data_IF_362222874650
#
_entry.id   IF_362222874650
#
_cell.length_a   1.000
_cell.length_b   1.000
_cell.length_c   1.000
_cell.angle_alpha   90.00
_cell.angle_beta   90.00
_cell.angle_gamma   90.00
#
_symmetry.space_group_name_H-M   'P 1'
#
loop_
_entity.id
_entity.type
_entity.pdbx_description
1 polymer ?
#
# COMPACT_ATOMS: atom_id res chain seq x y z
N UNK A 1 -8.03 2.05 -21.27
CA UNK A 1 -6.52 2.99 -21.18
C UNK A 1 -6.48 4.36 -21.12
N UNK A 2 -7.67 5.01 -20.91
CA UNK A 2 -7.87 6.24 -20.50
C UNK A 2 -7.13 6.27 -18.66
N UNK A 3 -7.82 5.66 -17.64
CA UNK A 3 -7.02 5.71 -16.30
C UNK A 3 -5.91 5.76 -16.42
N UNK A 4 -4.95 5.23 -17.04
CA UNK A 4 -3.61 4.95 -17.30
C UNK A 4 -3.16 6.23 -17.68
N UNK A 5 -3.65 7.05 -18.78
CA UNK A 5 -3.50 7.96 -19.43
C UNK A 5 -3.69 9.56 -18.75
N UNK A 6 -4.95 9.43 -17.93
CA UNK A 6 -5.05 10.47 -17.14
C UNK A 6 -4.67 10.57 -15.63
N UNK A 7 -4.06 9.64 -14.98
CA UNK A 7 -3.36 9.10 -13.82
C UNK A 7 -2.12 10.39 -13.33
N UNK A 8 -2.10 11.02 -12.51
CA UNK A 8 -0.93 12.06 -12.55
C UNK A 8 0.31 11.36 -11.66
N UNK A 9 0.03 10.37 -11.26
CA UNK A 9 0.55 9.77 -10.17
C UNK A 9 1.19 8.44 -11.44
N UNK A 10 0.59 8.26 -12.70
CA UNK A 10 1.43 6.99 -13.56
C UNK A 10 1.51 5.62 -12.71
N UNK A 11 0.67 5.37 -11.97
CA UNK A 11 0.52 4.32 -11.37
C UNK A 11 -0.28 3.39 -11.98
N UNK A 12 -1.47 3.30 -12.53
CA UNK A 12 -2.27 2.24 -13.27
C UNK A 12 -1.54 2.17 -15.10
N UNK A 13 -1.25 0.65 -14.30
CA UNK A 13 -0.33 -0.07 -15.56
C UNK A 13 -1.50 -1.06 -16.27
N UNK A 14 -1.39 -0.62 -18.23
CA UNK A 14 -1.86 -1.31 -18.79
C UNK A 14 -1.69 -3.05 -19.36
N UNK A 15 -2.14 -3.70 -19.03
CA UNK A 15 -1.11 -4.99 -19.90
C UNK A 15 -1.64 -4.98 -21.41
N UNK A 16 -0.85 -4.42 -22.08
CA UNK A 16 -0.83 -4.56 -24.02
C UNK A 16 -0.64 -5.96 -24.32
N UNK A 17 0.24 -6.62 -23.84
CA UNK A 17 0.63 -8.16 -23.99
C UNK A 17 0.13 -9.17 -22.82
N UNK A 18 0.27 -10.55 -23.08
CA UNK A 18 0.74 -11.50 -22.51
C UNK A 18 1.89 -11.55 -21.32
N UNK A 19 2.00 -11.20 -20.08
CA UNK A 19 3.03 -11.03 -19.74
C UNK A 19 3.38 -12.74 -18.72
N UNK A 20 2.33 -13.10 -18.81
CA UNK A 20 2.48 -13.84 -17.74
C UNK A 20 2.19 -15.58 -18.42
N UNK A 21 2.88 -16.97 -17.98
CA UNK A 21 2.74 -18.35 -18.94
C UNK A 21 1.52 -19.19 -17.88
N UNK A 22 0.63 -19.08 -18.49
CA UNK A 22 -0.72 -20.16 -17.58
C UNK A 22 -0.38 -20.90 -18.66
N UNK A 23 0.12 -21.65 -19.76
CA UNK A 23 0.19 -23.22 -20.11
C UNK A 23 1.06 -23.71 -19.58
N UNK A 24 2.60 -23.50 -19.17
CA UNK A 24 3.05 -24.45 -18.42
C UNK A 24 2.85 -24.72 -17.16
N UNK A 25 2.46 -26.41 -16.89
CA UNK A 25 2.07 -26.55 -15.72
C UNK A 25 2.87 -26.89 -14.39
N UNK A 26 4.24 -26.29 -14.65
CA UNK A 26 4.68 -26.20 -13.34
C UNK A 26 5.17 -25.21 -12.72
N UNK A 27 5.09 -23.36 -13.71
CA UNK A 27 4.69 -22.39 -13.08
C UNK A 27 3.47 -22.60 -12.38
N UNK A 28 2.50 -22.75 -12.56
CA UNK A 28 1.11 -22.80 -11.88
C UNK A 28 1.72 -23.13 -10.09
N UNK A 29 2.61 -23.95 -9.75
CA UNK A 29 3.10 -23.98 -8.74
C UNK A 29 3.35 -22.68 -7.99
N UNK A 30 4.41 -21.44 -9.08
CA UNK A 30 4.37 -20.44 -8.20
C UNK A 30 3.40 -19.24 -8.21
N UNK A 31 2.14 -19.70 -8.81
CA UNK A 31 1.08 -18.79 -8.27
C UNK A 31 0.33 -18.68 -6.95
N UNK A 32 0.00 -17.39 -6.60
CA UNK A 32 -0.70 -17.37 -5.10
C UNK A 32 -2.11 -17.65 -6.35
N UNK A 33 -2.59 -18.46 -4.92
CA UNK A 33 -4.13 -19.35 -5.35
C UNK A 33 -5.14 -18.11 -5.15
N UNK A 34 -4.31 -17.14 -4.44
CA UNK A 34 -5.87 -15.97 -3.39
C UNK A 34 -5.85 -14.68 -4.56
N UNK A 35 -5.18 -14.70 -5.85
CA UNK A 35 -4.69 -13.95 -6.67
C UNK A 35 -4.70 -14.47 -8.27
N UNK A 36 -5.66 -13.77 -8.71
CA UNK A 36 -5.90 -13.97 -10.29
C UNK A 36 -5.00 -14.02 -10.79
N UNK A 37 -4.72 -14.52 -12.05
CA UNK A 37 -3.79 -13.92 -13.01
C UNK A 37 -4.33 -13.08 -14.35
N UNK A 38 -3.65 -11.97 -14.07
CA UNK A 38 -4.34 -10.89 -15.26
C UNK A 38 -3.72 -11.40 -16.14
N UNK A 39 -4.46 -11.13 -17.34
CA UNK A 39 -4.22 -11.08 -19.08
C UNK A 39 -4.20 -9.83 -19.34
N UNK A 40 -3.44 -10.18 -21.07
CA UNK A 40 -3.66 -8.56 -21.69
C UNK A 40 -4.97 -8.15 -22.10
N UNK A 41 -5.34 -7.13 -21.49
CA UNK A 41 -6.11 -5.97 -21.85
C UNK A 41 -6.52 -5.76 -20.34
N UNK A 42 -5.70 -5.88 -19.05
CA UNK A 42 -6.21 -6.15 -17.72
C UNK A 42 -5.45 -4.59 -17.36
N UNK A 43 -6.02 -3.65 -16.90
CA UNK A 43 -5.32 -2.42 -15.66
C UNK A 43 -5.61 -2.81 -14.33
N UNK A 44 -3.90 -2.60 -14.00
CA UNK A 44 -3.65 -3.19 -12.39
C UNK A 44 -3.38 -2.29 -12.22
N UNK A 45 -3.44 -2.01 -10.83
CA UNK A 45 -2.89 -1.24 -9.54
C UNK A 45 -2.72 -1.92 -8.37
N UNK A 46 -2.20 -1.06 -7.56
CA UNK A 46 -1.73 -1.36 -6.18
C UNK A 46 -2.96 -1.34 -5.36
N UNK A 47 -3.48 -2.43 -4.59
CA UNK A 47 -4.87 -2.44 -3.98
C UNK A 47 -4.25 -2.51 -1.97
N UNK A 48 -3.04 -2.32 -2.02
CA UNK A 48 -2.83 -2.55 -0.56
C UNK A 48 -3.23 -3.76 -0.38
N UNK A 49 -3.00 -4.92 -1.05
CA UNK A 49 -3.15 -6.60 -0.62
C UNK A 49 -4.64 -6.55 -0.49
N UNK A 50 -5.27 -6.50 -0.90
CA UNK A 50 -7.24 -6.34 -0.65
C UNK A 50 -7.22 -7.79 -0.45
N UNK A 51 -6.11 -8.78 -0.67
CA UNK A 51 -6.50 -10.59 -0.63
C UNK A 51 -6.31 -10.43 1.34
N UNK A 52 -5.05 -10.08 1.36
CA UNK A 52 -4.99 -9.97 2.68
C UNK A 52 -5.77 -9.02 3.74
N UNK A 53 -6.00 -7.85 3.79
CA UNK A 53 -7.15 -7.20 4.16
C UNK A 53 -8.12 -7.87 4.42
N UNK A 54 -8.71 -8.59 3.21
CA UNK A 54 -10.07 -9.18 3.42
C UNK A 54 -10.05 -10.62 4.08
N UNK A 55 -8.83 -11.18 3.89
CA UNK A 55 -8.88 -12.02 5.23
C UNK A 55 -8.61 -12.36 7.07
N UNK A 56 -8.18 -11.15 7.06
CA UNK A 56 -8.18 -10.33 8.36
C UNK A 56 -9.33 -9.92 9.06
N UNK A 57 -10.19 -9.45 8.06
CA UNK A 57 -11.75 -8.56 7.99
C UNK A 57 -12.46 -10.21 8.07
N UNK A 58 -11.96 -11.18 7.31
CA UNK A 58 -13.09 -12.18 7.68
C UNK A 58 -12.96 -13.04 9.08
N UNK A 59 -11.44 -13.22 9.52
CA UNK A 59 -11.05 -13.93 10.83
C UNK A 59 -11.52 -12.92 12.16
N UNK A 60 -11.53 -11.68 11.81
CA UNK A 60 -11.41 -10.84 12.94
C UNK A 60 -13.31 -11.13 13.38
N UNK A 61 -13.77 -10.93 12.49
CA UNK A 61 -15.71 -11.11 12.14
C UNK A 61 -15.81 -12.36 12.81
N UNK A 62 -15.57 -13.62 12.35
CA UNK A 62 -15.62 -15.04 12.59
C UNK A 62 -15.68 -14.81 14.20
N UNK A 63 -14.15 -14.57 14.41
CA UNK A 63 -13.83 -14.05 15.96
C UNK A 63 -15.43 -13.59 17.29
N UNK A 64 -15.27 -12.22 16.71
CA UNK A 64 -16.60 -11.68 17.10
C UNK A 64 -17.80 -12.51 17.23
N UNK A 65 -18.07 -13.21 16.30
CA UNK A 65 -19.19 -13.92 16.42
C UNK A 65 -19.36 -15.43 17.05
N UNK A 66 -17.98 -16.01 17.77
CA UNK A 66 -17.60 -16.91 18.30
C UNK A 66 -17.51 -16.37 19.42
N UNK A 67 -17.19 -15.05 20.08
CA UNK A 67 -17.61 -14.87 20.93
C UNK A 67 -18.77 -13.95 21.16
N UNK A 68 -19.70 -14.23 20.47
CA UNK A 68 -21.32 -13.38 21.05
C UNK A 68 -21.21 -11.75 21.09
N UNK A 69 -20.21 -11.23 20.13
CA UNK A 69 -20.15 -9.94 19.73
C UNK A 69 -21.06 -9.14 18.66
N UNK A 70 -21.27 -8.46 18.54
CA UNK A 70 -22.10 -7.99 17.66
C UNK A 70 -21.11 -6.74 16.54
N UNK A 71 -19.79 -6.27 16.92
CA UNK A 71 -19.23 -6.05 16.38
C UNK A 71 -17.29 -6.92 16.47
N UNK A 72 -16.83 -5.86 15.41
CA UNK A 72 -15.35 -6.39 15.62
C UNK A 72 -14.20 -5.38 15.14
N UNK A 73 -13.31 -5.35 16.01
CA UNK A 73 -12.03 -4.26 15.59
C UNK A 73 -10.85 -5.48 14.92
N UNK A 74 -10.29 -4.73 14.09
CA UNK A 74 -8.98 -5.38 13.81
C UNK A 74 -7.73 -4.39 14.06
N UNK A 75 -6.74 -4.94 15.15
CA UNK A 75 -5.74 -4.00 15.48
C UNK A 75 -4.84 -3.82 14.58
N UNK A 76 -4.07 -2.88 15.39
CA UNK A 76 -3.15 -2.45 14.15
C UNK A 76 -2.10 -3.28 13.89
N UNK A 77 -1.42 -3.68 12.92
CA UNK A 77 -0.07 -4.51 12.56
C UNK A 77 -0.92 -5.92 12.45
N UNK A 78 -2.55 -5.81 12.53
CA UNK A 78 -2.56 -7.13 12.12
C UNK A 78 -2.69 -7.86 10.99
N UNK A 79 -3.05 -6.48 10.08
CA UNK A 79 -2.61 -6.47 8.63
C UNK A 79 -1.11 -6.20 8.40
N UNK A 80 -0.57 -6.73 7.63
CA UNK A 80 0.99 -6.64 7.01
C UNK A 80 0.74 -6.83 5.60
N UNK A 81 0.95 -5.98 4.78
CA UNK A 81 1.19 -5.72 3.09
C UNK A 81 2.47 -6.56 3.10
N UNK A 82 2.47 -6.91 1.44
CA UNK A 82 3.54 -7.77 0.98
C UNK A 82 5.18 -6.74 1.21
N UNK A 83 4.48 -5.79 0.75
CA UNK A 83 5.98 -5.27 0.77
C UNK A 83 6.44 -4.10 2.16
N UNK A 84 5.29 -4.39 2.82
CA UNK A 84 6.17 -3.89 4.36
C UNK A 84 6.37 -4.91 5.04
N UNK A 85 6.23 -6.24 4.86
CA UNK A 85 6.56 -7.47 5.16
C UNK A 85 8.43 -8.32 4.16
N UNK A 86 8.07 -7.20 3.48
CA UNK A 86 9.56 -7.66 2.35
C UNK A 86 10.54 -6.60 2.96
N UNK A 87 9.99 -5.88 3.78
CA UNK A 87 11.00 -4.20 3.77
C UNK A 87 11.83 -4.91 5.33
N UNK A 88 13.10 -4.78 5.04
CA UNK A 88 13.80 -5.67 5.84
C UNK A 88 14.13 -4.02 6.65
N UNK A 89 13.87 -2.67 6.35
CA UNK A 89 14.38 -1.88 7.46
C UNK A 89 12.80 -1.17 7.99
N UNK A 90 11.85 -1.95 7.78
CA UNK A 90 10.87 -1.56 8.67
C UNK A 90 10.25 -0.48 7.63
N UNK A 91 11.01 0.14 6.98
CA UNK A 91 10.43 1.54 6.29
C UNK A 91 9.11 1.69 5.67
N UNK A 92 8.45 0.82 5.31
CA UNK A 92 6.54 0.97 4.78
C UNK A 92 5.87 0.15 6.22
N UNK A 93 5.17 1.19 6.75
CA UNK A 93 3.88 1.17 7.81
C UNK A 93 2.69 0.86 6.85
N UNK A 94 1.60 0.28 7.36
CA UNK A 94 0.34 -0.14 6.80
C UNK A 94 -0.39 -0.02 8.02
N UNK A 95 -1.62 0.21 7.77
CA UNK A 95 -2.83 0.41 8.70
C UNK A 95 -4.01 1.45 8.62
N UNK A 96 -5.21 1.61 9.63
CA UNK A 96 -6.14 2.60 9.67
C UNK A 96 -5.77 3.93 9.67
N UNK A 97 -6.04 4.64 8.95
CA UNK A 97 -5.82 6.22 9.11
C UNK A 97 -6.86 6.70 10.24
N UNK A 98 -7.78 6.07 9.92
CA UNK A 98 -8.84 7.26 11.13
C UNK A 98 -8.74 6.47 12.48
N UNK A 99 -7.66 5.43 13.03
CA UNK A 99 -7.45 5.01 14.33
C UNK A 99 -6.51 5.96 14.32
N UNK A 100 -6.39 7.06 15.32
CA UNK A 100 -5.36 7.81 15.87
C UNK A 100 -4.54 7.16 16.93
N UNK A 101 -4.38 6.23 17.11
CA UNK A 101 -3.27 5.29 18.11
C UNK A 101 -2.73 4.88 17.24
N UNK A 102 -2.87 4.22 15.59
CA UNK A 102 -2.38 3.37 14.35
C UNK A 102 -0.69 4.16 14.44
N UNK A 103 0.49 3.14 14.35
CA UNK A 103 1.47 3.28 13.96
C UNK A 103 1.22 4.51 12.50
N UNK A 104 0.40 4.10 11.60
CA UNK A 104 0.62 4.73 10.21
C UNK A 104 -0.21 6.52 10.17
N UNK A 105 -1.10 6.35 11.55
CA UNK A 105 -1.41 7.82 11.93
C UNK A 105 -0.69 8.48 12.62
N UNK A 106 0.15 7.73 13.46
CA UNK A 106 1.65 8.82 14.21
C UNK A 106 2.29 9.45 12.80
N UNK A 107 2.69 8.03 12.27
CA UNK A 107 3.69 8.45 11.12
C UNK A 107 3.34 10.05 10.38
N UNK A 108 1.91 9.82 9.86
CA UNK A 108 1.25 11.03 8.94
C UNK A 108 1.22 12.22 9.91
N UNK A 109 1.44 12.38 10.96
CA UNK A 109 1.35 13.58 11.82
C UNK A 109 2.86 13.73 11.64
N UNK A 110 4.11 12.96 11.56
CA UNK A 110 5.06 14.03 11.65
C UNK A 110 5.73 14.87 10.93
N UNK A 111 5.91 16.32 11.04
CA UNK A 111 5.87 17.10 10.18
C UNK A 111 7.07 16.84 8.96
N UNK A 112 7.35 16.45 9.25
CA UNK A 112 8.79 16.21 7.71
C UNK A 112 7.66 14.71 6.65
N UNK A 113 6.40 13.98 7.18
CA UNK A 113 5.53 14.31 6.61
C UNK A 113 5.08 14.53 4.91
N UNK A 114 5.30 13.95 4.19
CA UNK A 114 4.38 14.68 2.59
C UNK A 114 3.74 13.95 1.89
N UNK A 115 2.63 14.33 1.14
CA UNK A 115 2.18 13.34 -0.07
C UNK A 115 3.35 14.09 -1.42
N UNK A 116 2.57 13.28 -2.50
CA UNK A 116 3.25 13.36 -3.40
C UNK A 116 2.06 14.01 -4.45
N UNK A 117 2.27 15.01 -5.26
CA UNK A 117 1.45 16.03 -5.87
C UNK A 117 0.14 16.76 -4.59
N UNK A 118 0.59 17.34 -3.50
CA UNK A 118 -0.31 18.01 -3.28
C UNK A 118 -1.16 18.66 -3.35
N UNK A 119 -0.70 19.90 -4.25
CA UNK A 119 -1.18 20.89 -4.63
C UNK A 119 -1.91 20.67 -5.99
N UNK A 120 -2.47 19.22 -6.56
CA UNK A 120 -3.64 18.57 -7.28
C UNK A 120 -4.77 18.22 -6.09
N UNK A 121 -4.86 18.43 -5.17
CA UNK A 121 -5.64 18.00 -4.07
C UNK A 121 -6.25 16.94 -4.55
N UNK A 122 -5.76 15.67 -4.67
CA UNK A 122 -6.06 14.49 -4.87
C UNK A 122 -6.05 13.39 -3.79
N UNK A 123 -5.89 14.27 -2.70
CA UNK A 123 -5.34 13.11 -1.54
C UNK A 123 -5.27 11.82 -1.52
N UNK A 124 -3.68 11.90 -1.63
CA UNK A 124 -3.24 10.05 -2.05
C UNK A 124 -3.11 9.57 -0.35
N UNK A 125 -4.12 8.78 -0.34
CA UNK A 125 -3.39 7.68 0.90
C UNK A 125 -2.21 7.30 1.47
N UNK A 126 -1.24 6.93 0.57
CA UNK A 126 0.04 6.73 0.71
C UNK A 126 0.93 8.14 0.40
N UNK A 127 1.79 8.20 1.77
CA UNK A 127 2.75 9.48 2.06
C UNK A 127 3.71 9.14 2.55
N UNK A 128 4.77 9.93 2.08
CA UNK A 128 6.40 9.55 2.46
C UNK A 128 6.99 10.68 4.09
N UNK A 129 8.06 9.94 4.64
CA UNK A 129 8.74 10.66 5.67
C UNK A 129 10.17 10.78 4.88
N UNK A 130 10.43 12.46 4.75
CA UNK A 130 11.11 13.36 4.43
C UNK A 130 12.37 12.77 4.72
N UNK A 131 13.75 12.63 3.87
CA UNK A 131 14.81 12.28 4.28
C UNK A 131 15.45 13.44 4.90
N UNK A 132 15.88 13.17 6.44
CA UNK A 132 16.30 14.30 6.71
C UNK A 132 17.82 13.85 7.15
N UNK A 133 18.01 15.75 6.86
CA UNK A 133 19.70 15.98 6.00
C UNK A 133 20.23 17.13 7.19
N UNK A 134 21.37 16.95 7.74
CA UNK A 134 21.86 17.53 8.08
C UNK A 134 23.11 18.48 7.37
N UNK A 135 22.83 19.26 6.88
CA UNK A 135 23.46 20.25 5.60
C UNK A 135 24.77 20.48 6.28
N UNK A 136 25.58 21.18 6.01
CA UNK A 136 26.88 21.80 5.91
C UNK A 136 26.29 23.14 6.21
N UNK A 137 26.81 23.75 7.68
CA UNK A 137 26.57 25.11 7.24
C UNK A 137 27.07 25.74 6.41
N UNK A 138 28.52 25.85 5.30
CA UNK A 138 28.91 26.30 4.43
C UNK A 138 27.97 26.19 3.58
N UNK A 139 26.84 24.99 3.27
CA UNK A 139 26.01 25.26 1.99
C UNK A 139 24.70 25.75 2.23
N UNK A 140 24.19 26.37 3.85
CA UNK A 140 23.40 27.32 3.75
C UNK A 140 23.78 28.86 3.42
N UNK A 141 25.38 29.27 3.03
CA UNK A 141 25.73 30.38 2.54
C UNK A 141 25.75 30.08 1.10
N UNK A 142 25.27 29.35 0.44
CA UNK A 142 25.54 29.23 -0.89
C UNK A 142 23.95 29.89 -1.45
N UNK A 143 22.84 29.74 -1.17
CA UNK A 143 21.56 30.41 -1.47
C UNK A 143 21.10 31.68 -1.37
N UNK A 144 21.90 32.39 -0.61
CA UNK A 144 21.58 33.88 -0.14
C UNK A 144 21.68 35.06 -1.26
#
# INVERSE_FOLDING_TARGET
KYCANNCPYKVRRFNFLQYSDTTTETFKLAFNPDVTVRIRGVMEKCTYCVQRISGARIAAKRAAVQAGQSSYVISDGAIQTACEQACPTGAIVFGDINDPNSRVAKWKAEGHNYGLLNFLNTLPRTTYLARIRNPSEDLEKVEG
#
